data_IF_960821613728
#
_entry.id   IF_960821613728
#
_cell.length_a   1.000
_cell.length_b   1.000
_cell.length_c   1.000
_cell.angle_alpha   90.00
_cell.angle_beta   90.00
_cell.angle_gamma   90.00
#
_symmetry.space_group_name_H-M   'P 1'
#
loop_
_entity.id
_entity.type
_entity.pdbx_description
1 polymer ?
#
# COMPACT_ATOMS: atom_id res chain seq x y z
N UNK A 1 -17.32 -17.92 8.93
CA UNK A 1 -17.42 -17.75 7.43
C UNK A 1 -16.38 -16.92 6.82
N UNK A 2 -15.95 -18.11 6.09
CA UNK A 2 -14.45 -16.87 5.13
C UNK A 2 -14.59 -16.50 4.27
N UNK A 3 -14.15 -15.81 3.50
CA UNK A 3 -14.57 -14.87 2.19
C UNK A 3 -13.07 -15.13 1.81
N UNK A 4 -13.97 -14.99 0.08
CA UNK A 4 -12.43 -15.01 -0.83
C UNK A 4 -11.47 -13.87 -0.70
N UNK A 5 -10.51 -14.34 -1.13
CA UNK A 5 -9.10 -13.76 -0.42
C UNK A 5 -9.23 -12.44 -1.89
N UNK A 6 -9.73 -12.94 -3.17
CA UNK A 6 -9.53 -11.93 -4.14
C UNK A 6 -10.91 -10.96 -3.90
N UNK A 7 -12.11 -11.01 -4.01
CA UNK A 7 -13.39 -10.64 -4.49
C UNK A 7 -14.03 -10.02 -2.77
N UNK A 8 -13.82 -10.32 -1.88
CA UNK A 8 -14.03 -10.64 -1.03
C UNK A 8 -15.51 -10.84 -0.42
N UNK A 9 -16.11 -11.76 -1.51
CA UNK A 9 -17.59 -12.55 -1.46
C UNK A 9 -17.58 -13.61 -0.04
N UNK A 10 -18.56 -13.91 0.69
CA UNK A 10 -18.71 -14.93 1.91
C UNK A 10 -18.70 -15.82 1.45
N UNK A 11 -18.41 -16.96 1.49
CA UNK A 11 -18.03 -18.47 1.15
C UNK A 11 -18.60 -19.42 2.49
N UNK A 12 -19.42 -20.04 1.81
CA UNK A 12 -20.26 -21.14 2.45
C UNK A 12 -19.43 -22.20 3.20
N UNK A 13 -18.05 -22.42 2.18
CA UNK A 13 -17.84 -23.69 2.52
C UNK A 13 -16.21 -23.39 2.65
N UNK A 14 -14.95 -24.45 2.98
CA UNK A 14 -13.67 -23.99 3.57
C UNK A 14 -12.73 -24.03 2.28
N UNK A 15 -13.34 -23.13 0.91
CA UNK A 15 -12.96 -23.14 -0.02
C UNK A 15 -12.32 -21.37 -0.08
N UNK A 16 -10.54 -21.64 -0.58
CA UNK A 16 -10.14 -19.85 -0.23
C UNK A 16 -10.49 -18.49 -1.37
N UNK A 17 -11.61 -19.31 -2.82
CA UNK A 17 -11.91 -18.29 -3.80
C UNK A 17 -13.30 -18.83 -4.42
N UNK A 18 -13.82 -17.87 -4.85
CA UNK A 18 -15.13 -17.81 -5.49
C UNK A 18 -15.08 -18.76 -6.75
N UNK A 19 -14.17 -18.53 -7.50
CA UNK A 19 -14.25 -19.10 -8.81
C UNK A 19 -12.68 -19.04 -9.35
N UNK A 20 -12.03 -19.95 -10.58
CA UNK A 20 -11.44 -20.08 -11.21
C UNK A 20 -10.32 -18.64 -11.60
N UNK A 21 -11.43 -17.79 -11.72
CA UNK A 21 -10.87 -16.17 -12.40
C UNK A 21 -10.57 -15.32 -11.20
N UNK A 22 -11.02 -15.40 -10.09
CA UNK A 22 -10.59 -15.09 -9.12
C UNK A 22 -9.19 -15.50 -8.31
N UNK A 23 -8.72 -16.56 -8.58
CA UNK A 23 -7.58 -17.31 -7.94
C UNK A 23 -6.43 -16.87 -9.49
N UNK A 24 -6.91 -17.23 -10.58
CA UNK A 24 -6.05 -16.91 -11.59
C UNK A 24 -5.47 -15.31 -11.53
N UNK A 25 -6.13 -14.26 -11.69
CA UNK A 25 -5.81 -13.01 -11.30
C UNK A 25 -5.48 -12.49 -9.91
N UNK A 26 -6.32 -13.03 -8.69
CA UNK A 26 -4.52 -12.80 -7.63
C UNK A 26 -3.68 -13.54 -7.90
N UNK A 27 -3.31 -14.75 -8.23
CA UNK A 27 -1.74 -15.37 -8.60
C UNK A 27 -0.82 -14.49 -9.75
N UNK A 28 -1.87 -13.75 -10.93
CA UNK A 28 -0.84 -12.67 -11.42
C UNK A 28 -0.41 -11.90 -10.62
N UNK A 29 -1.70 -11.11 -10.47
CA UNK A 29 -1.26 -9.80 -9.44
C UNK A 29 -0.24 -10.16 -8.61
N UNK A 30 -0.29 -10.95 -7.06
CA UNK A 30 0.82 -11.13 -6.46
C UNK A 30 1.61 -11.14 -7.10
N UNK A 31 2.44 -12.67 -8.31
CA UNK A 31 3.17 -12.21 -9.32
C UNK A 31 4.03 -11.40 -8.89
N UNK A 32 3.14 -10.11 -9.96
CA UNK A 32 3.93 -8.88 -10.28
C UNK A 32 3.80 -7.77 -9.24
N UNK A 33 3.46 -8.29 -8.22
CA UNK A 33 4.06 -7.38 -6.73
C UNK A 33 4.89 -7.90 -6.07
N UNK A 34 4.89 -8.99 -6.09
CA UNK A 34 6.20 -9.52 -5.72
C UNK A 34 7.41 -8.96 -6.06
N UNK A 35 7.83 -8.91 -7.38
CA UNK A 35 9.06 -8.29 -8.77
C UNK A 35 9.28 -7.37 -7.87
N UNK A 36 8.17 -6.30 -7.52
CA UNK A 36 8.07 -4.98 -7.46
C UNK A 36 8.23 -4.97 -6.00
N UNK A 37 8.06 -5.61 -5.37
CA UNK A 37 8.26 -5.44 -3.77
C UNK A 37 9.89 -5.42 -2.88
N UNK A 38 10.39 -5.84 -3.50
CA UNK A 38 11.94 -5.19 -3.93
C UNK A 38 12.14 -4.29 -3.52
N UNK A 39 11.92 -3.54 -5.12
CA UNK A 39 11.92 -1.85 -5.52
C UNK A 39 10.95 -1.14 -4.41
N UNK A 40 10.10 -0.72 -3.78
CA UNK A 40 9.06 -1.09 -2.90
C UNK A 40 9.77 -0.30 -1.67
N UNK A 41 10.51 -1.57 -1.07
CA UNK A 41 11.53 -1.84 0.08
C UNK A 41 12.59 -0.29 0.03
N UNK A 42 13.07 -0.48 -0.91
CA UNK A 42 13.93 0.58 -1.56
C UNK A 42 13.70 1.68 -1.28
N UNK A 43 12.45 2.14 -2.28
CA UNK A 43 11.88 3.26 -1.80
C UNK A 43 11.69 4.29 -0.61
N UNK A 44 10.67 3.34 0.03
CA UNK A 44 10.55 3.19 1.83
C UNK A 44 11.84 3.70 2.50
N UNK A 45 12.58 2.57 2.20
CA UNK A 45 14.10 3.39 2.81
C UNK A 45 14.52 4.91 2.58
N UNK A 46 14.90 4.70 0.97
CA UNK A 46 15.27 6.30 0.70
C UNK A 46 14.27 7.19 1.34
N UNK A 47 12.59 7.07 1.17
CA UNK A 47 11.61 8.02 1.76
C UNK A 47 11.94 8.73 2.93
N UNK A 48 12.01 7.56 4.09
CA UNK A 48 12.37 7.67 5.37
C UNK A 48 14.00 8.54 5.48
N UNK A 49 14.51 7.94 5.02
CA UNK A 49 15.88 8.69 4.93
C UNK A 49 16.08 10.38 4.56
N UNK A 50 15.25 10.43 3.79
CA UNK A 50 15.12 11.88 3.43
C UNK A 50 14.64 13.11 4.32
N UNK A 51 13.54 12.14 5.09
CA UNK A 51 12.30 12.36 6.08
C UNK A 51 13.53 12.65 7.49
N UNK A 52 14.36 11.84 7.78
CA UNK A 52 15.21 12.30 8.74
C UNK A 52 16.03 12.95 8.72
N UNK A 53 16.28 13.00 7.21
CA UNK A 53 17.71 14.36 6.97
C UNK A 53 16.65 15.65 6.57
N UNK A 54 15.61 15.85 6.49
CA UNK A 54 14.75 16.78 6.64
C UNK A 54 14.16 17.56 8.12
N UNK A 55 14.55 16.28 9.46
CA UNK A 55 13.94 16.81 10.48
C UNK A 55 15.83 17.22 10.97
N UNK A 56 16.51 16.55 10.75
CA UNK A 56 18.10 16.76 11.64
C UNK A 56 18.54 18.44 11.04
N UNK A 57 18.04 18.83 9.60
CA UNK A 57 17.99 19.85 8.88
C UNK A 57 17.34 21.07 9.22
N UNK A 58 16.59 20.91 10.18
CA UNK A 58 15.23 21.43 10.69
C UNK A 58 14.84 22.52 9.07
N UNK A 59 14.21 21.48 8.36
CA UNK A 59 13.95 21.84 7.27
C UNK A 59 12.20 21.21 6.84
N UNK A 60 11.37 21.45 7.33
CA UNK A 60 9.66 21.45 7.19
C UNK A 60 9.53 21.51 5.19
N UNK A 61 10.73 21.80 4.49
CA UNK A 61 10.02 21.48 3.26
C UNK A 61 10.71 20.39 2.56
N UNK A 62 11.99 20.07 3.30
CA UNK A 62 12.43 18.50 3.25
C UNK A 62 11.98 17.54 3.78
N UNK A 63 11.17 17.49 5.06
CA UNK A 63 10.26 16.90 5.53
C UNK A 63 8.88 16.49 4.76
N UNK A 64 8.37 17.75 4.45
CA UNK A 64 7.51 17.59 3.60
C UNK A 64 7.12 17.00 2.43
N UNK A 65 9.04 17.05 1.61
CA UNK A 65 8.68 16.13 0.53
C UNK A 65 9.27 14.91 0.49
N UNK A 66 9.71 14.50 2.00
CA UNK A 66 9.73 12.89 2.20
C UNK A 66 8.74 12.31 2.44
N UNK A 67 7.29 12.90 3.24
CA UNK A 67 6.38 12.28 3.12
C UNK A 67 5.49 12.15 2.31
N UNK A 68 5.66 13.20 1.21
CA UNK A 68 4.94 13.00 -0.55
C UNK A 68 5.47 12.23 -1.27
N UNK A 69 6.75 11.91 -0.82
CA UNK A 69 7.22 10.65 -1.91
C UNK A 69 6.92 9.38 -1.32
N UNK A 70 6.56 9.30 0.07
CA UNK A 70 6.23 7.81 0.59
C UNK A 70 4.63 7.86 0.77
N UNK A 71 3.77 9.08 0.24
CA UNK A 71 2.34 8.94 0.01
C UNK A 71 2.27 8.36 -1.60
N UNK A 72 3.21 9.09 -2.84
CA UNK A 72 2.84 8.85 -4.01
C UNK A 72 2.81 7.18 -4.17
N UNK A 73 4.59 6.51 -3.02
CA UNK A 73 4.81 5.16 -3.23
C UNK A 73 3.69 4.25 -2.89
N UNK A 74 3.31 4.63 -1.69
CA UNK A 74 1.55 3.88 -1.39
C UNK A 74 0.62 4.10 -2.14
N UNK A 75 0.57 4.88 -2.85
CA UNK A 75 -0.56 4.74 -3.71
C UNK A 75 -0.50 4.20 -4.88
N UNK A 76 0.92 4.18 -5.67
CA UNK A 76 1.61 3.56 -6.70
C UNK A 76 1.09 1.93 -5.93
N UNK A 77 1.97 1.90 -4.90
CA UNK A 77 2.06 0.05 -4.77
C UNK A 77 1.36 0.00 -3.19
N UNK A 78 0.23 -0.33 -3.22
CA UNK A 78 -0.65 -0.26 -1.62
C UNK A 78 -0.33 -1.88 -1.11
N UNK A 79 0.83 -1.92 -0.69
CA UNK A 79 1.37 -3.29 -0.40
C UNK A 79 0.48 -3.05 0.95
N UNK A 80 -0.93 -3.83 1.03
CA UNK A 80 -1.66 -3.93 2.09
C UNK A 80 -0.99 -5.34 2.95
N UNK A 81 -0.71 -5.36 3.94
CA UNK A 81 0.01 -6.25 4.76
C UNK A 81 -1.00 -8.05 4.74
N UNK A 82 -0.42 -9.02 4.51
CA UNK A 82 -1.39 -10.31 4.11
C UNK A 82 -2.39 -10.27 5.11
N UNK A 83 -2.48 -10.09 6.44
CA UNK A 83 -3.52 -10.41 7.36
C UNK A 83 -4.58 -8.79 7.30
N UNK A 84 -4.36 -7.55 6.95
CA UNK A 84 -5.35 -6.83 6.20
C UNK A 84 -6.33 -7.45 4.77
N UNK A 85 -5.35 -8.13 3.97
CA UNK A 85 -6.05 -8.79 2.72
C UNK A 85 -6.68 -10.26 2.90
N UNK A 86 -6.72 -10.65 4.24
CA UNK A 86 -6.89 -11.80 4.38
C UNK A 86 -8.72 -11.30 5.73
N UNK A 87 -8.88 -10.01 5.68
CA UNK A 87 -10.00 -9.76 6.27
C UNK A 87 -10.97 -8.82 5.36
N UNK A 88 -10.01 -8.30 4.51
CA UNK A 88 -11.02 -7.03 3.75
C UNK A 88 -11.38 -7.78 2.36
N UNK A 89 -10.47 -8.85 1.84
CA UNK A 89 -10.04 -9.36 -0.01
C UNK A 89 -9.05 -8.05 -0.43
N UNK A 90 -8.50 -8.76 -1.05
CA UNK A 90 -7.50 -8.24 -1.68
C UNK A 90 -7.53 -7.00 -2.44
N UNK A 91 -8.82 -6.64 -3.16
CA UNK A 91 -9.77 -5.31 -4.09
C UNK A 91 -9.95 -4.56 -3.26
N UNK A 92 -10.76 -4.80 -1.72
CA UNK A 92 -10.69 -3.62 -0.93
C UNK A 92 -9.41 -3.57 -0.13
N UNK A 93 -8.50 -4.17 0.04
CA UNK A 93 -7.42 -4.02 1.22
C UNK A 93 -6.71 -2.55 -0.16
N UNK A 94 -6.47 -3.12 -1.20
CA UNK A 94 -5.86 -2.05 -2.16
C UNK A 94 -6.27 -0.73 -2.80
N UNK A 95 -7.45 -0.87 -2.16
CA UNK A 95 -8.14 0.57 -2.33
C UNK A 95 -8.28 1.08 -0.96
N UNK A 96 -8.42 0.75 0.12
CA UNK A 96 -7.79 1.33 1.19
C UNK A 96 -6.51 1.60 1.52
N UNK A 97 -5.86 0.82 1.10
CA UNK A 97 -3.76 1.51 0.92
C UNK A 97 -3.92 2.85 -0.33
N UNK A 98 -4.39 2.71 -1.05
CA UNK A 98 -4.96 3.84 -2.20
C UNK A 98 -5.39 5.59 -1.64
N UNK A 99 -6.36 5.19 -0.92
CA UNK A 99 -7.11 6.32 -0.06
C UNK A 99 -6.02 6.90 1.05
N UNK A 100 -5.30 5.96 1.97
CA UNK A 100 -4.57 6.22 2.95
C UNK A 100 -3.27 6.67 2.27
N UNK A 101 -2.43 6.37 0.90
CA UNK A 101 -1.24 6.99 0.19
C UNK A 101 -1.92 8.67 -0.34
N UNK A 102 -3.31 9.01 -0.60
CA UNK A 102 -3.61 10.11 -1.14
C UNK A 102 -3.58 11.23 0.09
N UNK A 103 -4.05 10.55 1.43
CA UNK A 103 -4.26 11.51 2.72
C UNK A 103 -2.37 11.83 3.07
N UNK A 104 -1.92 10.80 3.05
CA UNK A 104 0.02 10.98 2.91
C UNK A 104 0.04 11.86 2.12
N UNK A 105 -0.64 12.67 1.20
CA UNK A 105 0.47 13.35 0.24
C UNK A 105 -0.35 14.60 0.41
N UNK A 106 -1.49 14.55 1.03
CA UNK A 106 -2.03 15.71 1.89
C UNK A 106 -1.22 16.43 2.94
N UNK A 107 -1.11 15.46 3.78
CA UNK A 107 -0.98 16.18 5.38
C UNK A 107 0.99 16.20 4.71
N UNK A 108 1.14 15.87 3.93
CA UNK A 108 2.96 16.33 3.51
C UNK A 108 2.99 17.40 3.13
N UNK A 109 2.06 17.97 2.07
CA UNK A 109 2.05 19.28 1.28
C UNK A 109 1.34 20.14 2.23
N UNK A 110 0.46 19.79 3.66
CA UNK A 110 0.71 20.51 4.68
C UNK A 110 1.73 20.70 5.31
N UNK A 111 2.68 19.73 5.72
CA UNK A 111 3.62 19.86 6.51
C UNK A 111 4.94 20.59 6.18
N UNK A 112 4.92 20.75 4.63
CA UNK A 112 5.95 21.26 3.90
C UNK A 112 5.76 22.67 3.60
N UNK A 113 4.87 22.94 3.49
CA UNK A 113 4.18 24.38 3.37
C UNK A 113 3.75 25.23 4.37
N UNK A 114 3.41 24.52 5.36
CA UNK A 114 3.28 24.99 7.31
C UNK A 114 4.50 25.82 7.54
#
# INVERSE_FOLDING_TARGET
MKKCRYCGKKLNIHIEFCCNECENNFRQLVEKDNRKIKYFILEIIVAFLVMLYGILSNSDFITGTGIILMGIVVVLLPFTTPDTIAFFGYRKSKFIGRILGMLLIVVGIWAGFS
#
